data_IF_400730494021
#
_entry.id   IF_400730494021
#
_cell.length_a   1.000
_cell.length_b   1.000
_cell.length_c   1.000
_cell.angle_alpha   90.00
_cell.angle_beta   90.00
_cell.angle_gamma   90.00
#
_symmetry.space_group_name_H-M   'P 1'
#
loop_
_entity.id
_entity.type
_entity.pdbx_description
1 polymer ?
#
# COMPACT_ATOMS: atom_id res chain seq x y z
N UNK A 1 14.82 -86.84 -9.59
CA UNK A 1 13.73 -86.49 -10.33
C UNK A 1 14.47 -84.72 -10.65
N UNK A 2 15.05 -84.73 -11.55
CA UNK A 2 16.15 -83.62 -12.07
C UNK A 2 15.32 -82.41 -12.70
N UNK A 3 15.06 -81.39 -12.35
CA UNK A 3 13.90 -80.16 -13.25
C UNK A 3 14.93 -79.44 -13.94
N UNK A 4 14.11 -79.30 -15.55
CA UNK A 4 15.22 -78.95 -16.13
C UNK A 4 14.77 -77.12 -16.30
N UNK A 5 15.67 -76.66 -15.59
CA UNK A 5 15.21 -75.40 -15.32
C UNK A 5 16.03 -74.30 -17.14
N UNK A 6 14.75 -73.34 -18.31
CA UNK A 6 14.89 -73.23 -19.09
C UNK A 6 16.13 -71.90 -19.11
N UNK A 7 17.63 -72.29 -19.38
CA UNK A 7 18.48 -70.75 -18.98
C UNK A 7 18.17 -70.01 -19.91
N UNK A 8 17.05 -68.92 -20.07
CA UNK A 8 17.05 -67.66 -20.56
C UNK A 8 18.52 -66.82 -20.57
N UNK A 9 18.61 -66.85 -22.09
CA UNK A 9 19.91 -65.62 -22.69
C UNK A 9 19.26 -64.16 -22.69
N UNK A 10 19.27 -63.06 -22.04
CA UNK A 10 19.27 -61.99 -22.46
C UNK A 10 19.62 -61.64 -23.58
N UNK A 11 18.99 -61.23 -24.76
CA UNK A 11 19.63 -61.13 -25.75
C UNK A 11 19.86 -59.38 -25.98
N UNK A 12 18.78 -59.05 -25.35
CA UNK A 12 19.46 -57.37 -26.05
C UNK A 12 18.94 -56.59 -24.53
N UNK A 13 19.79 -55.67 -23.83
CA UNK A 13 19.21 -55.04 -22.61
C UNK A 13 17.81 -53.67 -23.10
N UNK A 14 16.96 -54.10 -21.77
CA UNK A 14 15.87 -53.20 -22.15
C UNK A 14 16.56 -51.42 -22.08
N UNK A 15 16.01 -51.06 -23.10
CA UNK A 15 16.72 -49.39 -23.34
C UNK A 15 15.77 -48.42 -22.76
N UNK A 16 16.11 -47.74 -21.75
CA UNK A 16 15.40 -47.09 -21.27
C UNK A 16 15.29 -45.95 -21.65
N UNK A 17 14.22 -45.69 -22.07
CA UNK A 17 13.83 -44.52 -23.24
C UNK A 17 13.81 -42.67 -21.86
N UNK A 18 14.67 -42.97 -21.45
CA UNK A 18 14.86 -41.40 -20.35
C UNK A 18 13.78 -41.35 -19.47
N UNK A 19 13.63 -40.07 -19.24
CA UNK A 19 12.86 -39.68 -18.20
C UNK A 19 11.26 -39.56 -18.67
N UNK A 20 10.12 -40.44 -18.49
CA UNK A 20 8.80 -40.05 -19.21
C UNK A 20 7.98 -39.49 -17.71
N UNK A 21 8.38 -38.82 -17.08
CA UNK A 21 7.88 -38.29 -15.75
C UNK A 21 8.18 -36.52 -15.64
N UNK A 22 7.11 -35.80 -15.17
CA UNK A 22 7.07 -34.57 -14.63
C UNK A 22 8.60 -33.88 -14.76
N UNK A 23 8.85 -32.62 -15.57
CA UNK A 23 9.70 -31.94 -15.55
C UNK A 23 9.63 -30.62 -14.62
N UNK A 24 10.46 -31.05 -13.57
CA UNK A 24 10.31 -30.36 -11.89
C UNK A 24 10.58 -29.10 -12.11
N UNK A 25 11.53 -28.80 -13.50
CA UNK A 25 11.84 -27.32 -13.37
C UNK A 25 10.85 -26.36 -14.00
N UNK A 26 10.88 -26.99 -15.27
CA UNK A 26 9.08 -26.42 -15.90
C UNK A 26 7.94 -26.50 -15.00
N UNK A 27 7.35 -27.58 -14.03
CA UNK A 27 6.53 -27.28 -13.45
C UNK A 27 6.84 -26.15 -12.62
N UNK A 28 8.36 -26.21 -11.73
CA UNK A 28 8.50 -24.41 -10.74
C UNK A 28 8.20 -23.85 -11.15
N UNK A 29 8.50 -23.57 -12.42
CA UNK A 29 8.38 -22.17 -12.93
C UNK A 29 7.09 -21.57 -13.75
N UNK A 30 6.18 -22.61 -14.17
CA UNK A 30 5.09 -22.50 -14.15
C UNK A 30 4.44 -22.21 -12.75
N UNK A 31 4.31 -22.26 -12.31
CA UNK A 31 4.33 -22.11 -10.88
C UNK A 31 4.34 -21.04 -9.81
N UNK A 32 5.77 -20.82 -10.23
CA UNK A 32 6.55 -19.46 -9.39
C UNK A 32 5.63 -18.16 -10.88
N UNK A 33 5.75 -18.53 -11.74
CA UNK A 33 4.99 -17.03 -12.22
C UNK A 33 3.19 -16.86 -12.46
N UNK A 34 2.67 -18.36 -12.41
CA UNK A 34 1.54 -18.47 -12.25
C UNK A 34 0.82 -17.69 -10.64
N UNK A 35 2.10 -17.69 -9.57
CA UNK A 35 1.96 -17.26 -8.39
C UNK A 35 1.79 -15.44 -8.19
N UNK A 36 2.86 -15.21 -9.14
CA UNK A 36 3.17 -13.89 -9.49
C UNK A 36 2.16 -13.24 -10.14
N UNK A 37 1.39 -13.69 -11.01
CA UNK A 37 0.12 -13.65 -11.90
C UNK A 37 -0.64 -13.09 -11.18
N UNK A 38 -1.02 -14.44 -10.15
CA UNK A 38 -2.62 -14.08 -9.50
C UNK A 38 -2.19 -13.35 -7.94
N UNK A 39 -0.87 -12.86 -7.47
CA UNK A 39 -0.38 -11.95 -6.46
C UNK A 39 -0.70 -10.54 -7.51
N UNK A 40 -0.61 -10.36 -8.15
CA UNK A 40 -0.68 -8.97 -9.15
C UNK A 40 -1.85 -8.65 -9.39
N UNK A 41 -3.05 -9.62 -9.76
CA UNK A 41 -4.27 -9.58 -9.90
C UNK A 41 -5.06 -9.29 -8.80
N UNK A 42 -4.58 -9.79 -7.54
CA UNK A 42 -5.24 -9.72 -5.88
C UNK A 42 -4.71 -8.22 -5.53
N UNK A 43 -3.78 -7.77 -5.99
CA UNK A 43 -3.18 -6.41 -5.74
C UNK A 43 -3.98 -5.84 -6.59
N UNK A 44 -4.11 -5.89 -7.97
CA UNK A 44 -4.67 -4.75 -8.65
C UNK A 44 -6.27 -4.98 -8.39
N UNK A 45 -6.85 -5.82 -7.86
CA UNK A 45 -8.28 -5.94 -8.11
C UNK A 45 -8.76 -4.84 -6.27
N UNK A 46 -7.86 -5.31 -5.05
CA UNK A 46 -7.40 -4.54 -4.11
C UNK A 46 -7.15 -2.84 -4.29
N UNK A 47 -6.43 -2.40 -5.73
CA UNK A 47 -5.91 -0.89 -5.82
C UNK A 47 -7.50 -0.33 -6.38
N UNK A 48 -8.10 -1.15 -7.03
CA UNK A 48 -9.51 -0.61 -7.58
C UNK A 48 -10.74 -0.69 -6.74
N UNK A 49 -10.93 -0.77 -6.17
CA UNK A 49 -11.68 -1.37 -5.08
C UNK A 49 -11.45 0.44 -3.56
N UNK A 50 -10.21 0.39 -3.63
CA UNK A 50 -9.59 1.28 -3.19
C UNK A 50 -9.73 2.43 -3.17
N UNK A 51 -10.85 3.35 -2.30
CA UNK A 51 -11.72 4.62 -2.22
C UNK A 51 -10.95 5.57 -1.29
N UNK A 52 -9.66 5.57 -1.27
CA UNK A 52 -9.10 6.29 -0.07
C UNK A 52 -8.34 7.64 -1.02
N UNK A 53 -8.13 8.80 -0.63
CA UNK A 53 -7.71 9.66 -0.51
C UNK A 53 -6.31 10.13 -0.35
N UNK A 54 -5.37 9.47 -0.72
CA UNK A 54 -3.74 9.99 0.03
C UNK A 54 -2.84 11.14 -0.40
N UNK A 55 -3.17 11.62 -2.01
CA UNK A 55 -2.49 12.58 -2.18
C UNK A 55 -3.17 13.88 -2.27
N UNK A 56 -2.57 15.11 -2.14
CA UNK A 56 -3.14 16.46 -2.13
C UNK A 56 -3.60 17.07 -3.58
N UNK A 57 -2.89 16.34 -4.21
CA UNK A 57 -2.77 16.50 -6.10
C UNK A 57 -4.00 15.38 -6.75
N UNK A 58 -4.33 14.46 -5.70
CA UNK A 58 -5.74 13.77 -6.48
C UNK A 58 -7.14 14.79 -5.71
N UNK A 59 -6.92 15.01 -4.57
CA UNK A 59 -7.72 16.00 -3.90
C UNK A 59 -8.22 17.15 -4.65
N UNK A 60 -7.10 17.71 -4.72
CA UNK A 60 -6.97 19.18 -6.40
C UNK A 60 -8.09 18.77 -7.42
N UNK A 61 -7.66 17.20 -8.02
CA UNK A 61 -8.27 17.30 -9.18
C UNK A 61 -9.61 17.08 -8.93
N UNK A 62 -10.43 15.84 -8.02
CA UNK A 62 -11.43 15.97 -7.40
C UNK A 62 -12.41 16.99 -6.99
N UNK A 63 -12.00 17.94 -6.51
CA UNK A 63 -12.39 19.28 -6.00
C UNK A 63 -11.68 20.66 -6.66
N UNK A 64 -12.37 21.92 -6.70
CA UNK A 64 -12.32 22.97 -6.46
C UNK A 64 -12.27 24.02 -5.72
N UNK A 65 -11.64 23.32 -4.48
CA UNK A 65 -11.19 23.47 -3.17
C UNK A 65 -10.00 24.53 -3.13
N UNK A 66 -9.79 25.33 -2.69
CA UNK A 66 -8.78 25.73 -2.23
C UNK A 66 -8.26 25.07 -0.98
N UNK A 67 -6.80 24.23 -0.90
CA UNK A 67 -6.35 23.51 -0.28
C UNK A 67 -5.23 24.89 0.78
N UNK A 68 -5.50 24.71 1.93
CA UNK A 68 -5.19 25.52 3.18
C UNK A 68 -3.46 24.86 3.76
N UNK A 69 -3.28 23.70 3.42
CA UNK A 69 -2.30 23.21 4.30
C UNK A 69 -2.46 21.42 4.56
N UNK A 70 -1.44 20.83 4.57
CA UNK A 70 -1.44 19.22 5.03
C UNK A 70 -0.86 19.32 6.19
N UNK A 71 -1.19 18.68 6.97
CA UNK A 71 -0.90 18.26 8.12
C UNK A 71 -0.27 17.03 8.16
N UNK A 72 1.06 16.92 8.63
CA UNK A 72 1.51 15.55 8.74
C UNK A 72 1.79 14.40 9.53
N UNK A 73 1.34 13.44 9.73
CA UNK A 73 0.97 12.51 10.61
C UNK A 73 2.74 12.51 11.60
N UNK A 74 2.70 12.54 13.07
CA UNK A 74 3.78 12.01 13.80
C UNK A 74 3.51 10.92 14.77
N UNK A 75 4.30 10.37 14.67
CA UNK A 75 4.13 9.33 15.49
C UNK A 75 4.26 9.81 17.03
N UNK A 76 5.17 10.62 17.17
CA UNK A 76 5.04 11.42 18.85
C UNK A 76 3.80 12.06 18.89
N UNK A 77 2.93 12.58 17.90
CA UNK A 77 1.26 12.74 18.24
C UNK A 77 1.11 12.23 19.03
N UNK A 78 0.77 11.24 19.09
CA UNK A 78 -0.19 10.15 19.86
C UNK A 78 0.48 9.64 21.15
N UNK A 79 1.31 10.09 21.88
CA UNK A 79 1.97 10.86 23.08
C UNK A 79 1.61 11.99 23.87
N UNK A 80 1.38 12.88 23.13
CA UNK A 80 1.42 14.62 23.30
C UNK A 80 0.30 15.06 22.58
N UNK A 81 -0.81 15.07 22.40
CA UNK A 81 -1.70 15.58 22.08
C UNK A 81 -1.01 17.07 21.62
N UNK A 82 -0.16 17.77 22.54
CA UNK A 82 0.24 19.14 22.21
C UNK A 82 1.53 19.62 21.29
N UNK A 83 1.79 18.86 20.14
CA UNK A 83 2.94 18.54 19.81
C UNK A 83 3.60 19.81 19.54
N UNK A 84 3.00 20.81 19.04
CA UNK A 84 3.70 22.24 19.33
C UNK A 84 4.82 22.88 19.73
N UNK A 85 4.35 22.52 21.50
CA UNK A 85 4.98 23.18 22.44
C UNK A 85 5.56 22.08 22.94
N UNK A 86 5.83 20.76 22.52
CA UNK A 86 6.65 19.65 23.07
C UNK A 86 7.84 19.57 22.00
N UNK A 87 7.91 19.84 21.35
CA UNK A 87 8.41 19.81 19.80
C UNK A 87 8.32 20.94 18.94
N UNK A 88 8.63 22.05 19.10
CA UNK A 88 8.88 23.06 18.17
C UNK A 88 9.39 23.06 16.80
N UNK A 89 10.49 22.03 16.59
CA UNK A 89 11.60 21.55 15.39
C UNK A 89 10.52 21.00 14.43
N UNK A 90 9.91 20.06 15.45
CA UNK A 90 8.98 18.79 14.43
C UNK A 90 8.49 19.22 12.70
N UNK A 91 8.31 18.25 11.92
CA UNK A 91 7.70 18.41 11.02
C UNK A 91 6.12 19.11 11.32
N UNK A 92 5.49 18.12 11.82
CA UNK A 92 4.07 18.57 12.19
C UNK A 92 3.52 19.47 13.06
N UNK A 93 4.77 20.22 13.75
CA UNK A 93 5.02 21.88 14.02
C UNK A 93 4.83 23.06 12.94
N UNK A 94 5.71 22.48 11.64
CA UNK A 94 5.81 23.47 10.38
C UNK A 94 4.65 23.20 9.81
N UNK A 95 3.93 22.10 9.40
CA UNK A 95 2.71 21.60 8.84
C UNK A 95 1.51 22.83 9.88
N UNK A 96 1.45 23.04 11.15
CA UNK A 96 0.64 23.90 11.57
C UNK A 96 0.77 25.08 11.25
N UNK A 97 2.52 25.97 11.49
CA UNK A 97 2.92 26.89 10.89
C UNK A 97 2.33 27.51 9.49
N UNK A 98 2.56 26.34 8.56
CA UNK A 98 2.35 26.82 7.27
C UNK A 98 0.70 26.80 6.87
N UNK A 99 -0.43 26.24 7.43
CA UNK A 99 -1.87 26.43 7.67
C UNK A 99 -1.97 27.97 8.24
N UNK A 100 -1.31 28.41 9.08
CA UNK A 100 -1.39 29.47 10.35
C UNK A 100 -0.96 30.77 9.17
N UNK A 101 0.05 30.52 8.61
CA UNK A 101 0.05 32.07 7.50
C UNK A 101 -0.44 31.40 6.16
N UNK A 102 -1.09 30.49 5.92
CA UNK A 102 -2.19 30.18 4.72
C UNK A 102 -3.71 31.38 5.12
N UNK A 103 -4.06 31.17 6.83
CA UNK A 103 -5.50 31.29 6.91
C UNK A 103 -4.95 33.06 7.16
N UNK A 104 -3.76 33.52 7.51
CA UNK A 104 -3.68 34.91 7.75
C UNK A 104 -3.97 35.33 6.26
N UNK A 105 -3.80 35.07 5.44
CA UNK A 105 -3.86 35.61 3.84
C UNK A 105 -5.19 35.34 3.60
N UNK A 106 -6.03 34.42 4.26
CA UNK A 106 -7.15 34.01 4.14
C UNK A 106 -8.17 35.50 4.61
N UNK A 107 -8.52 36.64 3.71
CA UNK A 107 -9.11 38.18 3.71
C UNK A 107 -9.90 37.99 5.23
N UNK A 108 -9.93 39.02 5.54
CA UNK A 108 -11.20 39.71 6.66
C UNK A 108 -11.73 40.55 5.37
N UNK A 109 -13.27 40.81 6.05
CA UNK A 109 -13.87 41.61 5.24
C UNK A 109 -13.69 42.83 6.43
N UNK A 110 -13.37 43.70 6.10
CA UNK A 110 -13.08 44.99 6.76
C UNK A 110 -13.53 45.29 8.03
N UNK A 111 -13.04 45.39 9.12
CA UNK A 111 -13.96 45.92 10.27
C UNK A 111 -13.98 44.93 11.40
N UNK A 112 -14.42 43.57 10.74
CA UNK A 112 -14.78 42.06 11.91
C UNK A 112 -13.78 41.63 12.19
N UNK A 113 -13.44 41.00 13.12
CA UNK A 113 -12.44 40.00 13.46
C UNK A 113 -12.82 38.15 12.27
N UNK A 114 -11.67 38.15 12.65
CA UNK A 114 -11.46 36.51 12.01
C UNK A 114 -11.92 35.04 12.92
N UNK A 115 -13.04 34.92 12.01
CA UNK A 115 -13.80 33.63 13.05
C UNK A 115 -13.88 32.72 11.85
N UNK A 116 -13.14 31.15 11.98
CA UNK A 116 -12.88 30.51 11.46
C UNK A 116 -13.53 29.26 11.85
N UNK A 117 -14.35 28.28 11.17
CA UNK A 117 -14.80 27.19 11.28
C UNK A 117 -14.06 25.88 11.21
N UNK A 118 -13.94 25.20 11.89
CA UNK A 118 -13.32 23.81 11.58
C UNK A 118 -14.46 22.65 11.60
N UNK A 119 -14.33 22.07 10.45
CA UNK A 119 -15.30 20.75 10.45
C UNK A 119 -15.09 19.50 9.88
N UNK A 120 -15.62 18.38 9.73
CA UNK A 120 -14.90 17.33 9.07
C UNK A 120 -16.33 16.65 8.61
N UNK A 121 -16.13 15.44 8.10
CA UNK A 121 -17.12 14.42 6.95
C UNK A 121 -17.21 13.17 8.25
N UNK A 122 -16.45 12.96 8.74
CA UNK A 122 -16.66 11.49 9.88
C UNK A 122 -15.99 12.31 11.11
N UNK A 123 -16.37 11.44 12.64
CA UNK A 123 -15.92 11.66 13.46
C UNK A 123 -14.29 11.04 13.40
N UNK A 124 -13.33 11.45 13.95
CA UNK A 124 -12.31 11.00 14.09
C UNK A 124 -11.26 11.68 12.94
N UNK A 125 -11.47 12.61 12.33
CA UNK A 125 -10.43 12.86 11.34
C UNK A 125 -9.53 13.73 11.39
N UNK A 126 -9.13 14.06 12.76
CA UNK A 126 -7.91 14.78 13.37
C UNK A 126 -8.49 16.21 13.78
N UNK A 127 -10.25 17.02 13.74
CA UNK A 127 -10.33 17.91 13.66
C UNK A 127 -10.46 18.59 15.53
N UNK A 128 -10.02 17.91 16.55
CA UNK A 128 -9.21 18.16 17.79
C UNK A 128 -7.73 18.12 18.15
N UNK A 129 -7.68 17.30 17.12
CA UNK A 129 -5.70 17.12 17.39
C UNK A 129 -4.97 18.70 17.60
#
# INVERSE_FOLDING_TARGET
RAGIVPGTKVIEAARGLGVVRPDKLRIFYIFLLGGVVVAMVVVFIRVMFYDRIENMDQLKELTQLPVYGEIIASEKAEENYVVVDSDPKAAITESFRTVRTNLEYVGSASGRGKVVMVTSYRPNEGKTF
#
